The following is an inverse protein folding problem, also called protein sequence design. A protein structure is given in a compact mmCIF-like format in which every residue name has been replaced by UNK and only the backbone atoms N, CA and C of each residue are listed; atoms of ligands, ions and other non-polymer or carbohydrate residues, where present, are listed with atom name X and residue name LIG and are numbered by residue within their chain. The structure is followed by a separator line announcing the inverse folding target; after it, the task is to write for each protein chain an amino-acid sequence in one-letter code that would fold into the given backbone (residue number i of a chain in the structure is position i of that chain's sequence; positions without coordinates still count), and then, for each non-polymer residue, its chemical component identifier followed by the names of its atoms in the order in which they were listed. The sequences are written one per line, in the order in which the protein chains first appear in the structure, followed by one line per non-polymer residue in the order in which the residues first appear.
data_IF_034093759592
#
_entry.id   IF_034093759592
#
_cell.length_a   1.000
_cell.length_b   1.000
_cell.length_c   1.000
_cell.angle_alpha   90.00
_cell.angle_beta   90.00
_cell.angle_gamma   90.00
#
_symmetry.space_group_name_H-M   'P 1'
#
loop_
_entity.id
_entity.type
_entity.pdbx_description
1 polymer ?
#
# COMPACT_ATOMS: atom_id res chain seq x y z
N UNK A 1 -0.29 -16.35 -4.95
CA UNK A 1 -0.69 -15.28 -5.12
C UNK A 1 -1.37 -14.86 -3.41
N UNK A 2 -0.77 -13.86 -3.21
CA UNK A 2 -1.46 -13.08 -2.16
C UNK A 2 -2.32 -11.75 -2.16
N UNK A 3 -3.32 -11.59 -2.85
CA UNK A 3 -4.42 -10.35 -3.11
C UNK A 3 -5.40 -10.77 -2.69
N UNK A 4 -6.10 -10.36 -2.00
CA UNK A 4 -7.54 -10.43 -1.47
C UNK A 4 -8.49 -10.24 -2.70
N UNK A 5 -8.50 -11.69 -3.22
CA UNK A 5 -9.31 -11.85 -4.24
C UNK A 5 -10.50 -11.87 -3.32
N UNK A 6 -11.63 -10.82 -3.24
CA UNK A 6 -13.00 -10.98 -2.65
C UNK A 6 -13.78 -9.57 -3.36
N UNK A 7 -14.90 -10.09 -2.49
CA UNK A 7 -15.87 -8.89 -3.26
C UNK A 7 -15.57 -7.47 -2.37
N UNK A 8 -15.47 -6.32 -3.39
CA UNK A 8 -15.03 -4.97 -3.02
C UNK A 8 -16.29 -4.64 -3.09
N UNK A 9 -16.97 -3.49 -1.71
CA UNK A 9 -16.25 -3.00 -1.24
C UNK A 9 -15.55 -4.07 0.33
N UNK A 10 -14.54 -4.22 0.73
CA UNK A 10 -14.19 -5.01 2.04
C UNK A 10 -14.43 -4.14 2.74
N UNK A 11 -14.32 -5.07 4.14
CA UNK A 11 -15.48 -4.53 5.73
C UNK A 11 -14.15 -4.08 6.47
N UNK A 12 -14.31 -3.70 7.76
CA UNK A 12 -13.06 -2.96 8.21
C UNK A 12 -12.63 -3.85 9.22
N UNK A 13 -13.40 -5.01 9.11
CA UNK A 13 -13.01 -6.74 9.89
C UNK A 13 -11.87 -7.58 9.11
N UNK A 14 -12.20 -6.92 7.91
CA UNK A 14 -11.58 -7.82 6.94
C UNK A 14 -10.06 -7.19 6.38
N UNK A 15 -10.08 -5.47 6.53
CA UNK A 15 -9.09 -5.07 6.48
C UNK A 15 -7.87 -5.13 7.96
N UNK A 16 -8.60 -5.54 8.70
CA UNK A 16 -7.73 -5.54 10.44
C UNK A 16 -6.36 -5.94 9.84
N UNK A 17 -6.87 -7.21 8.72
CA UNK A 17 -4.82 -7.97 8.34
C UNK A 17 -3.87 -6.88 7.86
N UNK A 18 -4.12 -5.88 8.15
CA UNK A 18 -3.27 -4.64 7.91
C UNK A 18 -2.37 -4.21 8.81
N UNK A 19 -2.97 -4.44 10.09
CA UNK A 19 -2.01 -4.46 11.30
C UNK A 19 -1.07 -5.55 11.67
N UNK A 20 -0.91 -6.19 10.66
CA UNK A 20 0.01 -7.52 10.90
C UNK A 20 1.33 -7.16 9.50
N UNK A 21 0.60 -5.98 8.58
CA UNK A 21 2.07 -5.69 7.39
C UNK A 21 2.76 -4.38 7.56
N UNK A 22 3.35 -3.88 6.99
CA UNK A 22 4.08 -2.55 6.74
C UNK A 22 2.89 -1.99 5.64
N UNK A 23 2.60 -0.84 6.49
CA UNK A 23 1.51 0.13 6.05
C UNK A 23 2.23 1.12 6.15
N UNK A 24 1.32 2.39 5.23
CA UNK A 24 1.79 3.88 4.70
C UNK A 24 0.53 4.38 4.47
N UNK A 25 0.71 5.63 4.70
CA UNK A 25 -0.16 7.04 4.30
C UNK A 25 0.72 7.86 3.78
N UNK A 26 0.49 8.10 2.37
CA UNK A 26 0.85 9.20 1.66
C UNK A 26 -0.09 10.12 1.87
N UNK A 27 0.73 11.45 2.63
CA UNK A 27 -0.07 13.01 2.89
C UNK A 27 0.32 13.71 1.71
N UNK A 28 -0.12 15.01 1.90
CA UNK A 28 0.02 16.24 0.58
C UNK A 28 -0.79 17.33 1.78
N UNK A 29 0.06 17.89 2.37
CA UNK A 29 -0.59 18.96 3.41
C UNK A 29 -1.62 18.41 4.14
N UNK A 30 -1.13 17.53 4.80
CA UNK A 30 -2.40 17.14 5.98
C UNK A 30 -4.01 16.02 5.37
N UNK A 31 -3.83 15.81 4.25
CA UNK A 31 -4.46 15.30 3.30
C UNK A 31 -3.96 13.80 3.20
N UNK A 32 -4.42 12.65 3.18
CA UNK A 32 -3.99 11.75 2.95
C UNK A 32 -4.74 11.63 1.19
N UNK A 33 -3.60 11.33 0.24
CA UNK A 33 -3.65 10.84 -1.03
C UNK A 33 -3.16 9.65 -1.39
N UNK A 34 -2.61 9.18 -0.78
CA UNK A 34 -2.67 7.62 -0.93
C UNK A 34 -2.41 6.47 0.27
N UNK A 35 -2.21 5.08 -0.06
CA UNK A 35 -2.07 4.08 1.09
C UNK A 35 -1.32 2.63 0.42
N UNK A 36 -0.17 2.31 0.78
CA UNK A 36 0.19 1.04 -0.13
C UNK A 36 0.82 0.12 1.26
N UNK A 37 0.91 -0.90 1.46
CA UNK A 37 1.40 -2.04 2.19
C UNK A 37 2.24 -2.92 1.54
N UNK A 38 3.26 -3.04 2.15
CA UNK A 38 4.60 -4.40 2.02
C UNK A 38 4.32 -5.06 3.60
N UNK A 39 4.76 -6.50 2.59
CA UNK A 39 4.54 -7.56 3.07
C UNK A 39 6.29 -8.47 3.16
N UNK A 40 6.72 -8.98 3.97
CA UNK A 40 8.32 -9.56 3.52
C UNK A 40 7.41 -11.16 3.94
N UNK A 41 7.21 -11.93 3.24
CA UNK A 41 6.38 -13.12 2.79
C UNK A 41 8.18 -14.00 2.80
N UNK A 42 8.51 -14.73 4.26
CA UNK A 42 9.74 -15.76 4.43
C UNK A 42 10.59 -15.23 5.56
N UNK A 43 10.29 -14.11 5.94
CA UNK A 43 11.56 -13.17 6.81
C UNK A 43 12.72 -12.82 6.12
N UNK A 44 12.90 -13.42 4.57
CA UNK A 44 14.00 -12.70 3.92
C UNK A 44 14.29 -11.80 3.82
N UNK A 45 15.23 -10.99 3.90
CA UNK A 45 15.85 -9.97 3.83
C UNK A 45 15.90 -8.85 2.54
N UNK A 46 16.00 -9.61 1.30
CA UNK A 46 15.87 -9.27 0.06
C UNK A 46 14.72 -10.04 -0.51
N UNK A 47 13.54 -10.23 0.21
CA UNK A 47 12.27 -10.00 -0.79
C UNK A 47 11.00 -9.06 0.03
N UNK A 48 10.69 -8.24 -0.98
CA UNK A 48 9.43 -7.52 -0.04
C UNK A 48 8.57 -7.51 -1.33
N UNK A 49 7.25 -7.88 -0.69
CA UNK A 49 5.92 -7.56 -1.69
C UNK A 49 5.12 -6.59 -1.62
N UNK A 50 5.28 -5.88 -2.07
CA UNK A 50 3.78 -5.07 -2.30
C UNK A 50 2.60 -5.80 -2.42
N UNK A 51 1.59 -5.17 -1.39
CA UNK A 51 0.21 -5.59 -1.21
C UNK A 51 -0.60 -4.62 -1.72
N UNK A 52 -1.40 -3.76 -1.18
CA UNK A 52 -2.41 -2.87 -1.83
C UNK A 52 -1.35 -1.57 -2.39
N UNK A 53 -2.03 -0.56 -3.26
CA UNK A 53 -1.23 0.44 -3.44
C UNK A 53 -2.40 1.06 -4.03
N UNK A 54 -3.57 2.03 -2.87
CA UNK A 54 -4.10 3.00 -3.47
C UNK A 54 -4.02 4.17 -3.43
N UNK A 55 -4.66 4.91 -4.73
CA UNK A 55 -4.44 6.43 -4.52
C UNK A 55 -6.21 7.40 -4.94
N UNK A 56 -6.01 8.55 -4.03
CA UNK A 56 -7.05 9.32 -4.97
C UNK A 56 -7.33 9.67 -6.19
N UNK A 57 -8.36 9.22 -6.69
CA UNK A 57 -8.72 9.00 -7.74
C UNK A 57 -8.21 10.20 -8.44
N UNK A 58 -8.47 11.24 -7.85
CA UNK A 58 -8.34 12.86 -8.36
C UNK A 58 -6.49 13.13 -8.26
N UNK A 59 -5.91 11.85 -8.11
CA UNK A 59 -4.12 12.55 -8.21
C UNK A 59 -3.73 11.13 -9.35
N UNK A 60 -4.28 10.21 -9.62
CA UNK A 60 -4.31 9.24 -10.94
C UNK A 60 -4.04 10.00 -12.24
N UNK A 61 -3.04 9.20 -12.67
CA UNK A 61 -2.09 9.87 -13.68
C UNK A 61 -1.19 10.61 -13.88
N UNK A 62 -1.04 11.13 -12.43
CA UNK A 62 -0.10 12.44 -12.08
C UNK A 62 1.24 11.73 -11.97
N UNK A 63 1.45 10.76 -11.64
CA UNK A 63 2.72 10.06 -11.45
C UNK A 63 2.72 10.08 -9.56
N UNK A 64 2.49 10.02 -9.13
CA UNK A 64 2.38 10.26 -7.62
C UNK A 64 2.36 8.92 -7.17
N UNK A 65 1.48 7.65 -7.41
CA UNK A 65 1.93 6.60 -7.14
C UNK A 65 3.47 5.66 -7.23
N UNK A 66 3.96 6.53 -8.49
CA UNK A 66 5.41 6.16 -8.85
C UNK A 66 6.47 6.89 -7.90
N UNK A 67 6.41 7.94 -7.79
CA UNK A 67 6.90 8.84 -6.57
C UNK A 67 6.89 8.38 -4.99
N UNK A 68 5.71 7.67 -4.69
CA UNK A 68 5.42 6.89 -3.56
C UNK A 68 5.87 5.40 -3.35
N UNK A 69 6.43 4.88 -4.39
CA UNK A 69 7.38 3.65 -4.64
C UNK A 69 8.52 4.01 -4.87
N UNK A 70 8.99 5.46 -5.11
CA UNK A 70 10.41 5.81 -5.17
C UNK A 70 11.17 5.65 -3.46
N UNK A 71 10.23 6.15 -2.45
CA UNK A 71 10.69 6.17 -1.36
C UNK A 71 11.22 5.51 -0.55
N UNK A 72 10.40 3.68 -0.93
CA UNK A 72 11.36 2.41 -0.15
C UNK A 72 12.63 2.12 -1.31
N UNK A 73 12.72 2.52 -2.20
CA UNK A 73 13.94 1.89 -2.83
C UNK A 73 15.30 2.43 -2.72
N UNK A 74 15.27 3.67 -2.14
CA UNK A 74 16.07 4.41 -1.32
C UNK A 74 16.75 3.86 0.27
N UNK A 75 15.88 2.83 1.04
CA UNK A 75 15.86 2.36 2.37
C UNK A 75 16.38 0.94 2.13
#
# INVERSE_FOLDING_TARGET
MSGVIGAYPITAKEFAFVDSVMAFTACDEDKAIGFFTFRNPGGRIDELRIGFVILDPEQRGSGKGKEMMKVWRRI
#
